data_IF_512388850776
#
_entry.id   IF_512388850776
#
_cell.length_a   1.000
_cell.length_b   1.000
_cell.length_c   1.000
_cell.angle_alpha   90.00
_cell.angle_beta   90.00
_cell.angle_gamma   90.00
#
_symmetry.space_group_name_H-M   'P 1'
#
loop_
_entity.id
_entity.type
_entity.pdbx_description
1 polymer ?
#
# COMPACT_ATOMS: atom_id res chain seq x y z
N UNK A 1 16.77 -12.51 4.62
CA UNK A 1 17.33 -12.19 3.19
C UNK A 1 17.56 -12.66 2.23
N UNK A 2 16.75 -12.46 1.23
CA UNK A 2 16.52 -13.37 -0.17
C UNK A 2 17.74 -13.68 -0.40
N UNK A 3 18.56 -12.91 -1.05
CA UNK A 3 20.21 -12.41 -1.99
C UNK A 3 21.34 -13.07 -1.15
N UNK A 4 22.25 -13.31 -1.56
CA UNK A 4 23.41 -13.68 -0.48
C UNK A 4 24.87 -12.20 -1.02
N UNK A 5 24.12 -11.01 -0.37
CA UNK A 5 24.70 -10.08 -0.22
C UNK A 5 23.81 -8.71 -0.60
N UNK A 6 24.40 -7.73 -0.43
CA UNK A 6 24.02 -6.44 -0.92
C UNK A 6 23.15 -6.19 -2.18
N UNK A 7 24.99 -6.62 -2.93
CA UNK A 7 25.56 -6.50 -4.44
C UNK A 7 24.07 -6.99 -5.53
N UNK A 8 24.27 -8.46 -4.91
CA UNK A 8 23.06 -9.02 -5.79
C UNK A 8 21.63 -8.45 -5.69
N UNK A 9 20.94 -8.39 -4.12
CA UNK A 9 19.97 -7.46 -4.07
C UNK A 9 19.62 -6.49 -5.13
N UNK A 10 21.09 -5.22 -5.04
CA UNK A 10 20.46 -4.38 -5.72
C UNK A 10 20.60 -4.13 -7.40
N UNK A 11 21.43 -5.60 -7.41
CA UNK A 11 21.12 -5.83 -9.30
C UNK A 11 19.74 -6.44 -9.53
N UNK A 12 19.39 -7.08 -8.31
CA UNK A 12 17.88 -7.92 -8.49
C UNK A 12 16.62 -6.51 -8.79
N UNK A 13 16.82 -5.79 -7.61
CA UNK A 13 16.11 -4.50 -7.86
C UNK A 13 16.12 -3.54 -9.00
N UNK A 14 17.28 -3.45 -9.22
CA UNK A 14 17.14 -2.52 -10.49
C UNK A 14 16.75 -3.10 -11.56
N UNK A 15 16.49 -4.33 -11.82
CA UNK A 15 15.84 -5.28 -12.69
C UNK A 15 14.62 -5.53 -12.58
N UNK A 16 13.98 -5.59 -11.52
CA UNK A 16 12.35 -6.29 -11.27
C UNK A 16 11.47 -4.68 -11.31
N UNK A 17 11.74 -3.62 -10.58
CA UNK A 17 11.53 -2.50 -10.51
C UNK A 17 10.93 -1.48 -11.90
N UNK A 18 11.87 -1.81 -12.56
CA UNK A 18 11.21 -1.18 -14.21
C UNK A 18 10.06 -2.36 -14.66
N UNK A 19 10.50 -3.48 -14.42
CA UNK A 19 9.30 -4.01 -15.21
C UNK A 19 7.69 -3.73 -13.92
N UNK A 20 8.02 -3.92 -12.98
CA UNK A 20 6.50 -3.71 -11.67
C UNK A 20 6.31 -2.30 -12.20
N UNK A 21 7.07 -1.12 -12.28
CA UNK A 21 7.03 0.24 -12.65
C UNK A 21 5.65 0.55 -13.78
N UNK A 22 5.88 -0.17 -15.14
CA UNK A 22 5.65 -0.50 -16.58
C UNK A 22 3.90 -1.34 -16.09
N UNK A 23 3.88 -2.14 -15.17
CA UNK A 23 2.69 -3.14 -15.14
C UNK A 23 3.28 -4.62 -15.55
N UNK A 24 4.17 -4.83 -15.88
CA UNK A 24 4.79 -6.00 -16.93
C UNK A 24 5.34 -6.92 -15.72
N UNK A 25 4.18 -7.46 -14.46
CA UNK A 25 4.75 -8.84 -13.23
C UNK A 25 5.11 -9.64 -14.12
N UNK A 26 3.99 -10.50 -15.28
CA UNK A 26 4.67 -11.85 -15.37
C UNK A 26 6.11 -11.64 -16.19
N UNK A 27 6.91 -10.70 -16.85
CA UNK A 27 8.03 -10.28 -16.90
C UNK A 27 8.93 -10.77 -15.72
N UNK A 28 8.46 -9.57 -14.36
CA UNK A 28 9.11 -9.60 -13.13
C UNK A 28 9.24 -10.34 -12.47
N UNK A 29 7.93 -11.72 -12.33
CA UNK A 29 7.84 -13.33 -12.19
C UNK A 29 9.08 -14.12 -13.07
N UNK A 30 8.71 -13.90 -14.34
CA UNK A 30 10.09 -14.80 -14.73
C UNK A 30 11.44 -14.34 -14.70
N UNK A 31 11.74 -12.93 -14.33
CA UNK A 31 12.98 -12.59 -14.02
C UNK A 31 13.72 -12.76 -12.65
N UNK A 32 12.66 -13.28 -11.72
CA UNK A 32 12.97 -13.65 -10.39
C UNK A 32 12.42 -15.34 -10.15
N UNK A 33 12.27 -15.92 -11.12
CA UNK A 33 12.27 -17.69 -11.26
C UNK A 33 13.95 -17.87 -12.17
N UNK A 34 14.42 -16.98 -12.85
CA UNK A 34 15.25 -16.97 -13.76
C UNK A 34 16.97 -17.01 -13.02
N UNK A 35 16.58 -16.72 -11.67
CA UNK A 35 17.73 -16.32 -10.81
C UNK A 35 18.40 -17.40 -10.04
N UNK A 36 20.02 -17.50 -10.34
CA UNK A 36 20.66 -18.45 -10.32
C UNK A 36 21.04 -18.93 -8.57
N UNK A 37 20.74 -19.88 -8.30
CA UNK A 37 20.76 -20.61 -6.98
C UNK A 37 21.79 -20.40 -6.18
N UNK A 38 23.19 -20.05 -6.70
CA UNK A 38 24.20 -19.74 -6.61
C UNK A 38 23.72 -18.32 -5.76
N UNK A 39 23.39 -17.28 -6.18
CA UNK A 39 23.36 -15.90 -6.08
C UNK A 39 22.00 -15.81 -4.87
N UNK A 40 21.08 -16.58 -5.02
CA UNK A 40 20.10 -16.87 -3.60
C UNK A 40 20.67 -17.07 -2.53
N UNK A 41 20.32 -16.57 -1.11
CA UNK A 41 20.54 -17.01 0.38
C UNK A 41 19.43 -18.36 0.64
N UNK A 42 18.14 -17.51 0.65
CA UNK A 42 17.03 -18.33 1.06
C UNK A 42 15.63 -18.17 -0.29
N UNK A 43 15.60 -19.30 -0.52
CA UNK A 43 14.19 -19.53 -1.69
C UNK A 43 13.15 -19.17 -1.34
N UNK A 44 13.19 -19.17 0.19
CA UNK A 44 11.49 -19.23 0.56
C UNK A 44 11.06 -17.42 0.37
N UNK A 45 12.62 -16.74 0.74
CA UNK A 45 11.97 -15.66 0.40
C UNK A 45 11.97 -14.86 -1.45
N UNK A 46 12.46 -16.17 -1.66
CA UNK A 46 12.21 -15.09 -3.94
C UNK A 46 10.72 -15.98 -4.29
N UNK A 47 10.23 -17.53 -3.43
CA UNK A 47 9.32 -18.06 -3.79
C UNK A 47 7.85 -17.09 -3.25
N UNK A 48 7.95 -16.47 -1.83
CA UNK A 48 6.79 -15.46 -1.30
C UNK A 48 6.66 -14.65 -2.13
N UNK A 49 7.53 -13.97 -3.12
CA UNK A 49 7.82 -12.44 -3.80
C UNK A 49 7.13 -13.00 -5.26
N UNK A 50 7.53 -14.23 -5.39
CA UNK A 50 6.61 -14.91 -6.60
C UNK A 50 5.41 -14.97 -6.55
N UNK A 51 4.92 -15.65 -5.54
CA UNK A 51 3.36 -15.72 -4.99
C UNK A 51 2.99 -14.61 -4.91
N UNK A 52 3.29 -13.45 -4.31
CA UNK A 52 2.53 -12.62 -3.99
C UNK A 52 2.14 -11.78 -5.05
N UNK A 53 3.50 -11.78 -6.12
CA UNK A 53 3.18 -11.18 -7.40
C UNK A 53 2.05 -11.65 -8.24
N UNK A 54 2.35 -12.85 -8.17
CA UNK A 54 1.26 -13.59 -8.53
C UNK A 54 -0.23 -13.29 -8.53
N UNK A 55 -0.65 -13.90 -7.37
CA UNK A 55 -1.93 -13.40 -6.67
C UNK A 55 -2.38 -12.27 -6.68
N UNK A 56 -1.71 -11.00 -6.99
CA UNK A 56 -2.01 -9.60 -7.15
C UNK A 56 -1.63 -9.47 -8.51
N UNK A 57 -1.53 -10.03 -9.40
CA UNK A 57 -0.72 -9.32 -10.83
C UNK A 57 -2.46 -8.30 -11.41
N UNK A 58 -3.47 -8.75 -11.24
CA UNK A 58 -4.03 -7.69 -11.80
C UNK A 58 -4.64 -6.43 -10.46
N UNK A 59 -4.08 -6.42 -9.62
CA UNK A 59 -3.67 -5.41 -8.64
C UNK A 59 -2.74 -4.41 -9.46
N UNK A 60 -2.17 -4.91 -9.64
CA UNK A 60 -0.81 -3.97 -10.05
C UNK A 60 -0.97 -3.34 -11.10
N UNK A 61 -0.72 -1.97 -11.03
CA UNK A 61 -0.91 -0.99 -12.26
C UNK A 61 0.23 -0.77 -12.77
N UNK A 62 0.32 -0.49 -13.91
CA UNK A 62 1.22 0.53 -14.75
C UNK A 62 1.28 1.92 -14.40
N UNK A 63 2.01 1.55 -13.47
CA UNK A 63 2.77 3.25 -12.92
C UNK A 63 3.14 4.51 -13.68
N UNK A 64 3.85 3.83 -14.40
CA UNK A 64 3.91 5.14 -15.50
C UNK A 64 2.90 5.47 -16.27
N UNK A 65 2.01 4.36 -17.02
CA UNK A 65 0.94 5.42 -17.36
C UNK A 65 0.11 6.21 -16.60
N UNK A 66 -0.62 5.50 -15.56
CA UNK A 66 -0.83 6.40 -14.11
C UNK A 66 -0.22 7.90 -14.00
N UNK A 67 1.03 7.43 -14.01
CA UNK A 67 1.79 8.77 -13.62
C UNK A 67 1.75 9.92 -15.01
N UNK A 68 1.40 9.09 -16.11
CA UNK A 68 1.02 10.14 -17.84
C UNK A 68 -0.40 10.39 -17.57
N UNK A 69 -1.36 10.10 -17.05
CA UNK A 69 -2.65 10.46 -16.73
C UNK A 69 -2.90 11.44 -15.64
N UNK A 70 -1.99 11.67 -14.82
CA UNK A 70 -1.93 12.55 -13.88
C UNK A 70 -2.41 11.79 -12.64
N UNK A 71 -2.55 10.30 -12.96
CA UNK A 71 -3.24 9.85 -11.68
C UNK A 71 -2.30 9.58 -10.42
N UNK A 72 -2.91 9.48 -9.38
CA UNK A 72 -1.80 9.66 -8.12
C UNK A 72 -1.18 8.26 -7.82
N UNK A 73 -0.02 8.13 -7.65
CA UNK A 73 0.78 7.07 -7.60
C UNK A 73 1.12 6.41 -6.21
N UNK A 74 1.17 7.70 -5.46
CA UNK A 74 0.99 7.65 -3.97
C UNK A 74 0.46 6.74 -2.76
N UNK A 75 0.36 5.81 -2.00
CA UNK A 75 -0.67 5.61 -0.79
C UNK A 75 -0.79 6.93 0.54
N UNK A 76 0.14 8.06 -0.17
CA UNK A 76 0.25 9.29 1.14
C UNK A 76 -0.71 9.75 1.61
N UNK A 77 -1.92 9.39 1.18
CA UNK A 77 -3.43 10.54 1.15
C UNK A 77 -3.79 9.62 2.15
N UNK A 78 -3.66 8.12 1.91
CA UNK A 78 -4.60 6.82 2.45
C UNK A 78 -3.80 6.59 4.17
N UNK A 79 -2.55 6.92 3.92
CA UNK A 79 -1.46 6.61 5.37
C UNK A 79 -1.75 8.02 6.01
N UNK A 80 -1.74 9.29 5.79
CA UNK A 80 -2.20 10.34 6.19
C UNK A 80 -3.25 10.65 6.54
N UNK A 81 -4.38 9.99 6.31
CA UNK A 81 -5.89 9.97 6.71
C UNK A 81 -5.93 9.22 8.11
N UNK A 82 -5.15 7.89 7.46
CA UNK A 82 -4.89 6.45 8.93
C UNK A 82 -4.25 7.67 10.13
N UNK A 83 -3.46 8.39 9.67
CA UNK A 83 -2.41 9.21 10.97
C UNK A 83 -3.63 9.86 11.86
N UNK A 84 -4.48 10.67 10.84
CA UNK A 84 -4.89 12.11 11.08
C UNK A 84 -6.49 11.34 12.04
N UNK A 85 -7.21 10.18 11.57
CA UNK A 85 -8.50 9.74 12.14
C UNK A 85 -7.99 8.43 13.59
N UNK A 86 -6.87 7.66 13.04
CA UNK A 86 -6.71 6.65 13.72
C UNK A 86 -5.40 6.69 14.38
N UNK A 87 -4.38 6.77 14.05
CA UNK A 87 -2.87 6.48 14.36
C UNK A 87 -2.72 7.32 15.53
N UNK A 88 -2.69 8.36 15.77
CA UNK A 88 -2.00 9.46 15.90
C UNK A 88 -3.05 9.94 17.59
N UNK A 89 -3.80 8.84 17.58
CA UNK A 89 -4.38 9.10 18.76
C UNK A 89 -4.27 7.54 19.67
N UNK A 90 -4.33 6.51 18.93
CA UNK A 90 -4.57 4.91 19.78
C UNK A 90 -3.16 4.73 19.34
N UNK A 91 -1.89 5.16 18.71
CA UNK A 91 -0.66 4.43 18.96
C UNK A 91 -0.06 5.25 19.45
N UNK A 92 -0.02 7.02 20.13
CA UNK A 92 0.68 7.31 20.31
C UNK A 92 0.61 7.32 22.05
N UNK A 93 -0.44 7.29 22.45
CA UNK A 93 -1.00 7.16 23.61
C UNK A 93 -0.95 5.71 25.07
N UNK A 94 -0.60 4.75 24.33
CA UNK A 94 -0.37 3.47 24.91
C UNK A 94 -2.07 3.07 25.75
N UNK A 95 -3.38 3.65 24.72
CA UNK A 95 -4.22 3.12 25.65
C UNK A 95 -4.83 2.19 24.95
N UNK A 96 -5.43 1.27 25.78
CA UNK A 96 -6.59 0.46 25.18
C UNK A 96 -7.65 0.57 24.82
N UNK A 97 -8.10 1.09 23.54
CA UNK A 97 -9.42 1.55 23.08
C UNK A 97 -10.60 0.29 22.97
N UNK A 98 -11.81 0.27 23.73
CA UNK A 98 -12.55 -0.57 23.34
C UNK A 98 -12.82 -0.95 21.67
N UNK A 99 -12.93 -1.83 20.85
CA UNK A 99 -13.54 -1.69 19.40
C UNK A 99 -14.44 -0.83 18.97
N UNK A 100 -15.83 -0.71 20.03
CA UNK A 100 -16.99 0.64 19.78
C UNK A 100 -16.42 1.85 19.59
N UNK A 101 -15.56 1.64 21.01
CA UNK A 101 -15.17 3.57 20.98
C UNK A 101 -14.29 3.78 20.08
N UNK A 102 -13.17 3.10 19.58
CA UNK A 102 -12.17 3.44 18.60
C UNK A 102 -12.85 3.73 17.10
N UNK A 103 -13.88 3.00 16.72
CA UNK A 103 -14.47 3.12 15.58
C UNK A 103 -15.84 4.31 16.11
N UNK A 104 -16.90 4.52 16.45
CA UNK A 104 -16.80 5.76 17.22
C UNK A 104 -16.38 7.15 16.52
N UNK A 105 -15.11 7.32 17.55
CA UNK A 105 -14.50 8.56 17.39
C UNK A 105 -13.51 8.48 16.10
N UNK A 106 -13.48 7.55 15.07
CA UNK A 106 -12.90 7.35 13.75
C UNK A 106 -14.22 7.90 13.16
N UNK A 107 -15.19 8.04 13.24
CA UNK A 107 -16.29 8.25 12.63
C UNK A 107 -16.55 10.04 12.78
N UNK A 108 -16.56 10.57 14.23
CA UNK A 108 -16.65 11.44 14.49
C UNK A 108 -15.70 12.22 13.99
N UNK A 109 -14.17 11.86 14.12
CA UNK A 109 -13.09 12.45 13.64
C UNK A 109 -13.10 12.92 11.66
N UNK A 110 -13.54 11.92 11.20
CA UNK A 110 -13.87 11.88 9.57
C UNK A 110 -15.03 12.73 9.34
N UNK A 111 -15.83 13.02 10.13
CA UNK A 111 -17.32 13.62 10.03
C UNK A 111 -16.62 15.60 9.87
N UNK A 112 -15.82 15.88 11.27
CA UNK A 112 -14.82 16.82 11.43
C UNK A 112 -14.14 17.33 10.72
N UNK A 113 -13.40 16.23 10.17
CA UNK A 113 -12.33 16.91 8.86
C UNK A 113 -13.03 17.32 7.54
N UNK A 114 -13.94 16.44 7.60
CA UNK A 114 -14.71 16.23 6.05
C UNK A 114 -15.85 17.92 6.28
N UNK A 115 -15.88 18.38 6.98
CA UNK A 115 -16.80 19.44 7.79
C UNK A 115 -18.51 18.57 7.36
N UNK A 116 -18.69 17.47 7.40
CA UNK A 116 -19.74 16.68 7.09
C UNK A 116 -20.91 16.30 8.45
N UNK A 117 -20.95 16.73 9.42
CA UNK A 117 -20.86 16.71 10.91
C UNK A 117 -22.19 17.18 10.89
N UNK A 118 -22.39 18.42 10.76
CA UNK A 118 -23.40 18.77 10.53
C UNK A 118 -24.82 18.33 9.91
N UNK A 119 -24.47 17.71 8.97
CA UNK A 119 -25.37 16.96 7.82
C UNK A 119 -25.49 15.84 8.08
N UNK A 120 -24.78 15.13 8.68
CA UNK A 120 -25.11 13.91 9.28
C UNK A 120 -25.90 13.54 10.40
N UNK A 121 -25.57 14.90 11.31
CA UNK A 121 -26.71 15.11 12.63
C UNK A 121 -28.05 15.20 12.09
N UNK A 122 -28.25 16.09 11.06
CA UNK A 122 -29.60 15.75 10.95
C UNK A 122 -30.12 14.97 10.11
N UNK A 123 -29.55 14.83 8.70
CA UNK A 123 -30.51 14.09 7.89
C UNK A 123 -29.30 12.43 8.02
N UNK A 124 -28.52 12.05 8.64
CA UNK A 124 -27.70 10.85 8.98
C UNK A 124 -26.78 10.57 7.27
N UNK A 125 -26.77 11.55 6.53
CA UNK A 125 -26.25 11.72 5.31
C UNK A 125 -24.77 12.31 5.27
N UNK A 126 -23.98 11.64 4.39
CA UNK A 126 -22.44 11.87 3.77
C UNK A 126 -22.71 11.97 2.44
N UNK A 127 -21.75 13.35 2.25
CA UNK A 127 -21.63 13.39 0.89
C UNK A 127 -19.98 12.57 0.43
N UNK A 128 -20.54 11.64 -0.64
CA UNK A 128 -19.42 10.92 -1.18
C UNK A 128 -18.84 11.88 -2.56
N UNK A 129 -17.40 12.05 -2.17
CA UNK A 129 -16.34 12.77 -3.30
C UNK A 129 -15.12 12.17 -3.37
N UNK A 130 -14.51 11.96 -4.47
CA UNK A 130 -13.64 11.45 -4.37
C UNK A 130 -12.55 12.68 -4.10
N UNK A 131 -11.54 12.79 -3.53
CA UNK A 131 -10.89 13.28 -3.36
C UNK A 131 -9.89 13.61 -4.46
N UNK A 132 -9.72 14.95 -4.89
CA UNK A 132 -8.95 15.87 -6.28
C UNK A 132 -7.62 15.30 -6.15
#
# INVERSE_FOLDING_TARGET
MGMKGRKLRNETLRAVMPLLWHGLTNKAISYLENIPASEIKDDNHIQKLIDYLGRNISSIPNYDMRKRLNLRNSSNVGEKMNDLVVSNRQKKNGMSWAKKGSLNLAIITTLKINDEYHNWFRNKEVKFSLAA
#
